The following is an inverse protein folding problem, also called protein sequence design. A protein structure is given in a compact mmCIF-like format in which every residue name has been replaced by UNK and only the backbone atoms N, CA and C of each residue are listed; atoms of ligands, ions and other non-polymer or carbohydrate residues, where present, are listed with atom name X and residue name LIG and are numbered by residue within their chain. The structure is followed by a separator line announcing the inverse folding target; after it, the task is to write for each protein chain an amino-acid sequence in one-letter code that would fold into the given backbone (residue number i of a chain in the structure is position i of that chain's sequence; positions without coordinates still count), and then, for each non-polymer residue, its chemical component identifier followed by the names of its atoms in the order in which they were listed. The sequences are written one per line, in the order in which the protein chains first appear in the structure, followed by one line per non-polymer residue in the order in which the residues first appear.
data_IF_961208425670
#
_entry.id   IF_961208425670
#
_cell.length_a   1.000
_cell.length_b   1.000
_cell.length_c   1.000
_cell.angle_alpha   90.00
_cell.angle_beta   90.00
_cell.angle_gamma   90.00
#
_symmetry.space_group_name_H-M   'P 1'
#
loop_
_entity.id
_entity.type
_entity.pdbx_description
1 polymer ?
#
# COMPACT_ATOMS: atom_id res chain seq x y z
N UNK A 1 -8.21 -14.11 -17.59
CA UNK A 1 -8.08 -14.24 -16.50
C UNK A 1 -7.58 -13.16 -16.19
N UNK A 2 -8.58 -12.31 -14.97
CA UNK A 2 -7.58 -10.55 -14.59
C UNK A 2 -6.67 -11.12 -13.82
N UNK A 3 -5.44 -10.51 -13.97
CA UNK A 3 -4.42 -9.91 -13.07
C UNK A 3 -4.09 -8.91 -11.80
N UNK A 4 -4.44 -8.91 -10.84
CA UNK A 4 -4.35 -7.90 -9.64
C UNK A 4 -3.00 -7.97 -9.29
N UNK A 5 -2.24 -6.80 -8.69
CA UNK A 5 -1.62 -6.63 -7.55
C UNK A 5 -2.17 -6.22 -5.85
N UNK A 6 -1.26 -7.10 -5.16
CA UNK A 6 -1.31 -7.02 -3.74
C UNK A 6 -0.45 -6.44 -3.16
N UNK A 7 -0.42 -5.47 -2.60
CA UNK A 7 1.02 -5.23 -1.65
C UNK A 7 0.88 -5.44 -0.08
N UNK A 8 1.96 -5.75 0.00
CA UNK A 8 1.43 -6.18 1.59
C UNK A 8 2.40 -5.11 2.80
N UNK A 9 1.57 -4.61 3.17
CA UNK A 9 1.96 -3.56 4.13
C UNK A 9 1.65 -4.21 5.82
N UNK A 10 2.81 -3.44 6.62
CA UNK A 10 2.81 -4.16 7.84
C UNK A 10 3.73 -3.83 8.92
N UNK A 11 3.52 -3.72 10.21
CA UNK A 11 4.78 -3.49 11.03
C UNK A 11 5.76 -4.71 11.14
N UNK A 12 6.92 -4.87 11.49
CA UNK A 12 7.70 -5.94 11.68
C UNK A 12 7.21 -6.70 12.71
N UNK A 13 7.59 -8.34 12.74
CA UNK A 13 6.74 -9.51 13.65
C UNK A 13 5.01 -9.15 13.36
N UNK A 14 4.36 -8.78 12.80
CA UNK A 14 2.48 -9.11 12.90
C UNK A 14 2.61 -10.21 11.97
N UNK A 15 3.68 -11.39 11.65
CA UNK A 15 3.29 -12.41 10.89
C UNK A 15 3.28 -12.09 9.43
N UNK A 16 3.28 -10.96 8.66
CA UNK A 16 2.81 -10.77 7.36
C UNK A 16 3.95 -11.57 6.28
N UNK A 17 4.84 -11.91 6.50
CA UNK A 17 6.03 -13.36 5.83
C UNK A 17 5.11 -14.43 5.85
N UNK A 18 4.78 -14.94 7.29
CA UNK A 18 3.84 -16.01 7.56
C UNK A 18 2.94 -15.97 6.51
N UNK A 19 1.92 -14.79 6.19
CA UNK A 19 0.60 -14.97 5.94
C UNK A 19 1.46 -15.19 3.69
N UNK A 20 2.55 -13.96 3.70
CA UNK A 20 2.78 -14.31 1.91
C UNK A 20 3.23 -15.59 1.69
N UNK A 21 4.28 -16.47 2.97
CA UNK A 21 4.51 -17.46 2.48
C UNK A 21 3.26 -18.29 2.20
N UNK A 22 2.41 -17.94 3.28
CA UNK A 22 1.33 -19.13 3.04
C UNK A 22 0.73 -18.73 1.63
N UNK A 23 0.45 -18.15 1.07
CA UNK A 23 -0.25 -17.68 -0.01
C UNK A 23 0.44 -17.62 -1.28
N UNK A 24 1.43 -17.66 -1.16
CA UNK A 24 2.41 -17.70 -2.47
C UNK A 24 3.33 -19.19 -2.71
N UNK A 25 3.09 -19.83 -1.81
CA UNK A 25 3.87 -20.97 -1.50
C UNK A 25 5.29 -20.94 -1.96
N UNK A 26 6.29 -21.82 -2.87
CA UNK A 26 7.13 -21.86 -3.76
C UNK A 26 7.40 -21.03 -4.57
N UNK A 27 6.41 -19.87 -5.11
CA UNK A 27 6.75 -18.77 -6.25
C UNK A 27 6.84 -17.65 -5.72
N UNK A 28 8.38 -17.73 -5.27
CA UNK A 28 8.51 -16.77 -4.81
C UNK A 28 9.62 -16.18 -4.95
N UNK A 29 10.15 -14.83 -5.73
CA UNK A 29 11.41 -15.01 -6.26
C UNK A 29 11.77 -12.98 -5.34
N UNK A 30 12.90 -12.93 -4.87
CA UNK A 30 13.87 -11.88 -4.57
C UNK A 30 14.30 -10.53 -5.18
N UNK A 31 14.37 -10.03 -4.98
CA UNK A 31 15.16 -8.41 -5.85
C UNK A 31 16.15 -7.68 -4.78
N UNK A 32 15.70 -6.83 -5.06
CA UNK A 32 16.07 -5.22 -4.74
C UNK A 32 15.27 -4.87 -5.22
N UNK A 33 15.09 -3.49 -4.44
CA UNK A 33 13.91 -2.09 -4.55
C UNK A 33 14.81 -1.47 -5.88
N UNK A 34 14.07 -0.76 -6.47
CA UNK A 34 15.07 0.49 -7.34
C UNK A 34 16.35 0.87 -7.37
N UNK A 35 16.96 0.57 -6.94
CA UNK A 35 18.43 2.15 -6.64
C UNK A 35 18.25 2.33 -5.10
N UNK A 36 17.97 1.07 -4.14
CA UNK A 36 17.99 1.15 -3.00
C UNK A 36 18.45 -0.45 -2.60
N UNK A 37 19.25 -0.49 -1.26
CA UNK A 37 19.11 -2.01 -0.74
C UNK A 37 18.12 -2.58 -0.02
N UNK A 38 17.33 -2.33 -0.30
CA UNK A 38 15.98 -2.69 0.33
C UNK A 38 15.60 -4.35 -0.57
N UNK A 39 15.26 -5.02 0.25
CA UNK A 39 15.30 -6.29 -0.24
C UNK A 39 13.66 -6.41 -0.44
N UNK A 40 12.99 -6.97 -1.62
CA UNK A 40 11.51 -7.10 -2.09
C UNK A 40 11.52 -8.74 -2.44
N UNK A 41 10.07 -9.29 -2.24
CA UNK A 41 9.44 -10.35 -2.12
C UNK A 41 8.81 -10.60 -2.91
N UNK A 42 8.39 -11.03 -4.23
CA UNK A 42 7.42 -10.85 -5.24
C UNK A 42 7.02 -12.86 -4.92
N UNK A 43 5.97 -12.84 -5.37
CA UNK A 43 4.97 -13.99 -5.70
C UNK A 43 3.97 -14.31 -6.10
N UNK A 44 2.98 -15.11 -6.75
CA UNK A 44 1.74 -15.13 -6.65
C UNK A 44 0.90 -16.28 -6.50
N UNK A 45 -0.66 -16.13 -6.43
CA UNK A 45 -1.36 -16.66 -6.06
C UNK A 45 -2.95 -16.80 -6.46
N UNK A 46 -3.50 -17.59 -6.62
CA UNK A 46 -4.64 -17.47 -7.29
C UNK A 46 -5.94 -17.68 -6.12
N UNK A 47 -7.04 -16.92 -6.61
CA UNK A 47 -8.23 -17.37 -5.75
C UNK A 47 -9.38 -17.23 -6.73
N UNK A 48 -10.70 -17.34 -6.70
CA UNK A 48 -11.38 -17.60 -7.68
C UNK A 48 -11.38 -17.14 -9.11
N UNK A 49 -10.25 -17.56 -9.82
CA UNK A 49 -10.18 -17.51 -11.27
C UNK A 49 -9.51 -16.11 -11.08
N UNK A 50 -9.20 -15.27 -10.36
CA UNK A 50 -8.00 -14.28 -10.31
C UNK A 50 -6.72 -15.09 -10.15
N UNK A 51 -5.70 -13.93 -10.60
CA UNK A 51 -4.14 -14.08 -10.39
C UNK A 51 -3.95 -13.14 -9.19
N UNK A 52 -3.34 -13.11 -9.04
CA UNK A 52 -2.95 -11.67 -7.74
C UNK A 52 -1.41 -12.26 -7.70
N UNK A 53 -0.52 -10.67 -8.31
CA UNK A 53 0.85 -10.53 -7.80
C UNK A 53 1.02 -10.15 -6.77
N UNK A 54 1.78 -10.41 -5.20
CA UNK A 54 1.93 -10.87 -4.23
C UNK A 54 3.62 -9.61 -4.09
N UNK A 55 3.46 -8.69 -3.53
CA UNK A 55 4.42 -7.91 -3.48
C UNK A 55 5.02 -7.72 -2.12
N UNK A 56 5.57 -8.60 -1.19
CA UNK A 56 6.06 -8.27 0.17
C UNK A 56 6.88 -6.65 0.22
N UNK A 57 6.22 -5.76 0.95
CA UNK A 57 6.73 -4.69 1.29
C UNK A 57 7.71 -4.65 3.01
N UNK A 58 9.00 -3.94 3.16
CA UNK A 58 9.62 -3.84 4.19
C UNK A 58 8.21 -3.66 5.64
N UNK A 59 9.12 -4.75 6.30
CA UNK A 59 8.52 -4.12 7.58
C UNK A 59 8.23 -2.94 8.55
N UNK A 60 7.24 -2.02 8.66
CA UNK A 60 8.26 -1.29 8.87
C UNK A 60 6.73 0.05 9.82
N UNK A 61 7.06 0.74 10.65
CA UNK A 61 6.28 1.12 12.28
C UNK A 61 5.30 2.64 11.61
N UNK A 62 6.29 3.39 10.41
CA UNK A 62 5.74 4.68 9.98
C UNK A 62 6.07 4.65 8.34
N UNK A 63 4.77 5.19 7.27
CA UNK A 63 5.44 5.91 6.21
C UNK A 63 5.91 7.18 6.36
N UNK A 64 5.83 7.90 7.50
CA UNK A 64 6.55 9.21 7.31
C UNK A 64 7.95 9.17 7.85
N UNK A 65 8.73 8.34 8.10
CA UNK A 65 10.02 8.19 8.72
C UNK A 65 10.58 7.95 7.13
N UNK A 66 12.31 8.13 7.55
CA UNK A 66 13.30 8.26 6.54
C UNK A 66 13.97 7.72 6.26
N UNK A 67 13.74 5.80 7.26
CA UNK A 67 14.43 5.23 6.96
C UNK A 67 14.29 4.34 5.38
N UNK A 68 15.46 3.68 4.66
CA UNK A 68 15.12 3.25 3.65
C UNK A 68 14.11 2.59 3.38
N UNK A 69 13.51 1.38 3.87
CA UNK A 69 12.48 0.69 3.63
C UNK A 69 11.10 1.02 4.27
N UNK A 70 11.29 2.28 4.88
CA UNK A 70 9.99 3.02 5.22
C UNK A 70 9.58 3.51 4.06
N UNK A 71 10.63 4.43 3.42
CA UNK A 71 10.52 5.14 1.97
C UNK A 71 10.18 4.02 0.82
N UNK A 72 10.86 3.27 0.71
CA UNK A 72 10.59 1.91 0.19
C UNK A 72 8.67 1.50 0.15
N UNK A 73 8.91 1.23 1.43
CA UNK A 73 7.13 1.26 1.27
C UNK A 73 6.06 2.36 0.96
N UNK A 74 6.41 3.28 1.50
CA UNK A 74 5.39 4.30 1.22
C UNK A 74 5.76 5.06 -0.40
N UNK A 75 6.90 4.71 -0.77
CA UNK A 75 7.22 5.04 -2.35
C UNK A 75 6.48 4.02 -3.51
N UNK A 76 6.27 2.45 -3.09
CA UNK A 76 5.42 1.53 -3.52
C UNK A 76 3.40 1.64 -3.30
N UNK A 77 3.50 2.04 -2.45
CA UNK A 77 2.01 2.76 -2.33
C UNK A 77 1.56 3.30 -3.10
N UNK A 78 2.02 4.68 -3.23
CA UNK A 78 1.88 5.94 -3.62
C UNK A 78 2.27 5.71 -5.03
N UNK A 79 3.19 4.90 -6.09
CA UNK A 79 3.61 5.30 -7.30
C UNK A 79 3.63 4.27 -7.79
N UNK A 80 3.39 2.78 -7.39
CA UNK A 80 2.85 1.85 -8.46
C UNK A 80 1.31 1.45 -7.92
N UNK A 81 0.74 2.20 -7.27
CA UNK A 81 -0.83 2.12 -6.94
C UNK A 81 -1.37 0.62 -7.57
N UNK A 82 -1.10 -0.23 -6.14
CA UNK A 82 -1.56 -1.70 -6.48
C UNK A 82 -3.42 -1.86 -6.23
N UNK A 83 -3.80 -2.80 -6.80
CA UNK A 83 -4.90 -2.94 -6.54
C UNK A 83 -5.55 -3.32 -5.13
N UNK A 84 -4.94 -3.94 -4.29
CA UNK A 84 -4.83 -3.66 -3.29
C UNK A 84 -3.57 -3.54 -2.32
N UNK A 85 -3.82 -2.52 -0.82
CA UNK A 85 -3.04 -2.78 -0.11
C UNK A 85 -3.54 -3.55 1.24
N UNK A 86 -3.45 -5.20 1.69
CA UNK A 86 -3.00 -5.46 2.64
C UNK A 86 -2.25 -5.13 3.84
N UNK A 87 -2.98 -4.50 4.23
CA UNK A 87 -1.98 -4.23 5.65
C UNK A 87 -2.54 -5.12 7.06
N UNK A 88 -1.46 -5.57 7.18
CA UNK A 88 -1.11 -6.99 8.49
C UNK A 88 -0.97 -6.17 9.98
N UNK A 89 -1.99 -6.39 10.91
CA UNK A 89 -1.75 -6.24 12.04
C UNK A 89 -1.47 -7.15 13.17
N UNK A 90 -1.05 -7.17 14.07
CA UNK A 90 -0.84 -7.22 15.31
C UNK A 90 -1.89 -7.84 15.92
N UNK A 91 -3.24 -8.65 16.17
CA UNK A 91 -4.27 -8.67 16.99
C UNK A 91 -4.29 -8.44 18.43
N UNK A 92 -2.78 -8.82 18.88
CA UNK A 92 -2.56 -8.95 20.34
C UNK A 92 -2.23 -7.19 20.93
N UNK A 93 -1.66 -6.38 19.53
CA UNK A 93 -1.26 -5.33 19.99
C UNK A 93 -1.65 -4.32 19.49
N UNK A 94 -3.08 -4.13 18.69
CA UNK A 94 -3.79 -3.55 17.63
C UNK A 94 -3.32 -2.03 17.80
N UNK A 95 -3.22 -1.28 18.90
CA UNK A 95 -2.94 0.25 18.97
C UNK A 95 -1.94 0.63 18.56
N UNK A 96 -0.61 -0.03 18.66
CA UNK A 96 0.58 -0.01 18.09
C UNK A 96 0.48 -0.07 16.62
N UNK A 97 -0.19 -1.05 16.01
CA UNK A 97 -0.01 -1.33 14.56
C UNK A 97 -1.00 -0.16 13.73
N UNK A 98 -2.37 0.01 14.05
CA UNK A 98 -3.16 0.88 13.81
C UNK A 98 -2.75 2.10 12.98
N UNK A 99 -1.61 2.78 13.80
CA UNK A 99 -0.53 3.71 13.26
C UNK A 99 -0.34 3.67 11.92
N UNK A 100 0.29 2.75 11.01
CA UNK A 100 0.48 2.36 9.88
C UNK A 100 -0.87 2.41 9.28
N UNK A 101 -1.83 1.68 9.32
CA UNK A 101 -2.94 0.95 9.13
C UNK A 101 -3.75 2.62 8.65
N UNK A 102 -3.79 3.35 9.65
CA UNK A 102 -4.45 4.69 8.79
C UNK A 102 -3.39 5.76 8.27
N UNK A 103 -1.99 5.76 8.33
CA UNK A 103 -1.30 6.46 6.92
C UNK A 103 -1.48 5.84 5.72
N UNK A 104 -1.68 4.49 5.73
CA UNK A 104 -1.91 3.95 4.74
C UNK A 104 -3.55 4.40 4.17
N UNK A 105 -4.45 4.48 4.91
CA UNK A 105 -5.60 5.12 4.72
C UNK A 105 -5.75 6.41 4.36
N UNK A 106 -4.58 7.08 4.50
CA UNK A 106 -4.49 8.38 3.68
C UNK A 106 -3.72 8.72 2.70
N UNK A 107 -3.22 7.38 2.53
CA UNK A 107 -2.56 7.29 0.73
C UNK A 107 -3.59 7.03 -0.12
N UNK A 108 -3.95 6.15 0.29
CA UNK A 108 -5.29 4.94 -0.89
C UNK A 108 -6.21 4.37 -0.34
N UNK A 109 -7.70 4.64 -0.61
CA UNK A 109 -8.57 3.92 -0.32
C UNK A 109 -8.72 2.38 -0.90
N UNK A 110 -7.71 1.79 -1.34
CA UNK A 110 -8.39 0.10 -2.01
C UNK A 110 -7.21 -0.53 -0.99
N UNK A 111 -7.54 -0.67 0.75
CA UNK A 111 -6.98 -1.32 1.54
C UNK A 111 -7.60 -2.08 2.11
N UNK A 112 -6.98 -3.43 2.34
CA UNK A 112 -7.63 -4.56 3.26
C UNK A 112 -6.99 -4.12 4.73
N UNK A 113 -7.96 -4.62 5.88
CA UNK A 113 -7.25 -4.83 7.01
C UNK A 113 -6.69 -6.20 7.31
N UNK A 114 -5.99 -6.37 7.77
CA UNK A 114 -5.96 -8.10 8.26
C UNK A 114 -5.07 -8.30 9.57
N UNK A 115 -6.23 -8.28 10.82
CA UNK A 115 -5.70 -8.23 11.82
C UNK A 115 -5.17 -10.10 11.84
N UNK A 116 -3.97 -10.33 12.27
CA UNK A 116 -3.48 -11.73 12.17
C UNK A 116 -2.87 -11.92 13.69
N UNK A 117 -2.74 -13.57 14.26
CA UNK A 117 -2.55 -13.89 15.21
C UNK A 117 -3.84 -14.01 16.39
N UNK A 118 -5.04 -13.78 15.54
CA UNK A 118 -6.40 -14.13 16.48
C UNK A 118 -6.17 -15.39 17.75
N UNK A 119 -5.72 -16.23 17.04
CA UNK A 119 -5.20 -17.50 18.30
C UNK A 119 -4.79 -17.07 19.67
N UNK A 120 -3.61 -16.49 19.14
CA UNK A 120 -3.04 -15.50 20.76
C UNK A 120 -3.80 -14.35 21.30
N UNK A 121 -4.27 -13.75 20.54
CA UNK A 121 -5.07 -12.65 20.96
C UNK A 121 -6.20 -13.54 21.98
N UNK A 122 -6.78 -14.71 20.97
CA UNK A 122 -7.64 -15.25 22.36
C UNK A 122 -7.06 -15.72 23.77
N UNK A 123 -5.54 -16.41 23.51
CA UNK A 123 -5.15 -17.11 24.45
C UNK A 123 -4.87 -15.99 25.51
N UNK A 124 -4.91 -14.85 25.45
CA UNK A 124 -4.88 -13.50 26.07
C UNK A 124 -5.90 -12.91 26.81
N UNK A 125 -7.05 -13.68 26.02
CA UNK A 125 -8.05 -12.84 26.77
C UNK A 125 -9.09 -11.42 25.81
N UNK A 126 -8.14 -11.37 24.58
CA UNK A 126 -8.97 -9.98 23.97
C UNK A 126 -9.64 -10.55 22.78
N UNK A 127 -10.69 -10.34 22.78
CA UNK A 127 -11.67 -9.86 22.17
C UNK A 127 -11.60 -9.04 20.98
N UNK A 128 -11.87 -9.20 19.92
CA UNK A 128 -12.19 -8.30 18.55
C UNK A 128 -12.87 -7.95 17.75
N UNK A 129 -13.90 -6.43 17.94
CA UNK A 129 -15.33 -6.25 17.21
C UNK A 129 -14.84 -5.90 15.89
N UNK A 130 -14.71 -7.17 15.28
CA UNK A 130 -14.66 -6.72 13.74
C UNK A 130 -15.39 -5.95 13.26
N UNK A 131 -16.78 -5.83 13.17
CA UNK A 131 -17.62 -4.81 12.66
C UNK A 131 -17.36 -3.43 13.21
N UNK A 132 -17.45 -3.26 14.59
CA UNK A 132 -16.72 -2.02 14.67
C UNK A 132 -15.80 -1.62 14.20
N UNK A 133 -14.92 -2.32 14.06
CA UNK A 133 -13.12 -1.79 13.60
C UNK A 133 -13.31 -1.45 12.07
N UNK A 134 -13.82 -1.96 11.03
CA UNK A 134 -14.23 -2.36 9.83
C UNK A 134 -15.30 -0.84 9.92
N UNK A 135 -16.29 -0.62 10.23
CA UNK A 135 -17.06 0.52 10.53
C UNK A 135 -16.58 1.98 10.87
N UNK A 136 -15.23 2.07 11.50
CA UNK A 136 -14.48 3.24 11.92
C UNK A 136 -13.44 3.48 11.23
N UNK A 137 -13.14 2.29 10.33
CA UNK A 137 -11.76 2.65 9.52
C UNK A 137 -12.83 2.80 8.31
N UNK A 138 -13.65 2.32 7.61
CA UNK A 138 -14.39 2.43 6.69
C UNK A 138 -13.96 1.54 5.12
N UNK A 139 -12.95 0.51 5.80
CA UNK A 139 -12.36 -0.40 4.69
C UNK A 139 -13.16 -1.88 5.03
N UNK A 140 -12.67 -2.63 4.62
CA UNK A 140 -13.17 -3.92 4.73
C UNK A 140 -11.98 -4.46 5.97
N UNK A 141 -12.32 -5.51 6.68
CA UNK A 141 -10.97 -6.35 7.81
C UNK A 141 -11.39 -7.40 7.81
N UNK A 142 -10.82 -8.08 7.99
CA UNK A 142 -10.43 -9.50 8.29
C UNK A 142 -9.70 -10.17 9.35
N UNK A 143 -10.26 -11.14 10.15
CA UNK A 143 -8.95 -11.64 11.04
C UNK A 143 -8.32 -12.88 10.86
N UNK A 144 -7.62 -13.40 11.07
CA UNK A 144 -6.98 -14.66 10.69
C UNK A 144 -5.79 -14.59 11.73
N UNK A 145 -5.66 -16.28 11.88
CA UNK A 145 -4.10 -16.96 11.93
C UNK A 145 -3.38 -17.57 11.19
N UNK A 146 -2.99 -16.81 10.39
CA UNK A 146 -1.84 -17.50 8.73
C UNK A 146 -1.32 -18.49 9.70
N UNK A 147 -0.60 -18.97 10.64
CA UNK A 147 -0.05 -20.09 11.24
C UNK A 147 -1.30 -20.95 11.44
N UNK A 148 -2.14 -21.04 11.88
CA UNK A 148 -3.45 -21.95 12.28
C UNK A 148 -4.68 -22.21 10.76
N UNK A 149 -3.77 -21.17 9.72
CA UNK A 149 -4.76 -20.69 8.33
C UNK A 149 -6.12 -21.12 8.54
N UNK A 150 -6.81 -20.48 9.56
CA UNK A 150 -7.73 -20.12 10.13
C UNK A 150 -8.10 -18.00 9.43
N UNK A 151 -9.32 -18.40 8.77
CA UNK A 151 -9.85 -16.89 8.17
C UNK A 151 -8.91 -16.50 6.97
N UNK A 152 -8.27 -17.66 5.91
CA UNK A 152 -7.97 -17.04 4.88
C UNK A 152 -8.89 -16.90 3.73
N UNK A 153 -9.63 -17.52 3.46
CA UNK A 153 -10.67 -17.78 2.98
C UNK A 153 -11.26 -16.10 3.06
N UNK A 154 -11.93 -15.90 3.89
CA UNK A 154 -12.89 -14.95 4.02
C UNK A 154 -11.45 -13.12 3.52
N UNK A 155 -10.70 -13.67 3.79
CA UNK A 155 -9.43 -12.44 3.82
C UNK A 155 -9.19 -12.33 2.43
N UNK A 156 -9.43 -13.72 1.45
CA UNK A 156 -9.29 -13.92 0.22
C UNK A 156 -10.16 -12.96 -0.65
N UNK A 157 -11.58 -13.13 -0.20
CA UNK A 157 -12.74 -12.78 -0.86
C UNK A 157 -12.82 -10.98 -0.35
N UNK A 158 -12.02 -10.70 0.86
CA UNK A 158 -12.15 -9.05 0.63
C UNK A 158 -11.04 -8.85 0.09
N UNK A 159 -10.10 -9.16 0.45
CA UNK A 159 -8.72 -8.46 -1.74
C UNK A 159 -9.92 -9.04 -2.71
N UNK A 160 -10.19 -9.95 -3.06
CA UNK A 160 -10.99 -9.79 -4.22
C UNK A 160 -12.02 -8.40 -4.55
N UNK A 161 -12.80 -8.03 -3.25
CA UNK A 161 -13.69 -7.22 -3.52
C UNK A 161 -13.22 -6.22 -3.53
N UNK A 162 -11.99 -5.44 -3.35
CA UNK A 162 -11.46 -4.48 -3.21
C UNK A 162 -10.70 -4.33 -4.73
N UNK A 163 -10.20 -5.51 -5.27
CA UNK A 163 -9.39 -5.43 -6.26
C UNK A 163 -10.41 -4.96 -7.28
N UNK A 164 -11.61 -5.70 -7.77
CA UNK A 164 -12.64 -5.87 -8.21
C UNK A 164 -13.34 -4.82 -8.24
N UNK A 165 -13.46 -3.78 -7.53
CA UNK A 165 -14.13 -2.71 -7.09
C UNK A 165 -15.48 -2.59 -6.49
N UNK A 166 -15.85 -4.05 -6.42
CA UNK A 166 -17.04 -4.77 -5.82
C UNK A 166 -17.41 -3.85 -4.10
N UNK A 167 -16.06 -3.30 -3.91
CA UNK A 167 -16.39 -2.31 -2.35
C UNK A 167 -15.51 -1.26 -2.63
N UNK A 168 -16.81 -0.49 -2.13
CA UNK A 168 -16.23 1.17 -2.22
C UNK A 168 -15.99 1.35 -0.98
N UNK A 169 -14.81 1.97 -0.76
CA UNK A 169 -14.16 2.06 0.21
C UNK A 169 -14.68 4.05 0.51
N UNK A 170 -15.12 3.77 2.11
CA UNK A 170 -15.30 5.04 2.67
C UNK A 170 -13.78 5.63 3.73
N UNK A 171 -12.85 5.53 3.19
CA UNK A 171 -11.50 5.48 4.34
C UNK A 171 -11.81 6.25 5.11
N UNK A 172 -11.21 6.01 6.51
CA UNK A 172 -11.24 7.17 7.99
C UNK A 172 -10.32 7.66 7.29
N UNK A 173 -10.76 9.34 7.37
CA UNK A 173 -10.10 10.74 6.81
C UNK A 173 -9.61 11.76 8.93
N UNK A 174 -8.03 11.75 8.73
CA UNK A 174 -7.92 12.24 10.17
C UNK A 174 -8.36 13.73 9.99
N UNK A 175 -8.53 14.56 10.89
CA UNK A 175 -8.90 15.74 11.09
C UNK A 175 -7.68 16.15 11.49
N UNK A 176 -6.65 16.78 11.65
CA UNK A 176 -5.72 18.04 12.36
C UNK A 176 -5.99 19.58 12.35
N UNK A 177 -5.39 20.05 13.21
CA UNK A 177 -5.82 21.21 13.69
C UNK A 177 -6.50 22.10 12.61
N UNK A 178 -7.44 23.31 12.88
CA UNK A 178 -7.69 24.32 11.84
C UNK A 178 -6.47 24.86 11.09
N UNK A 179 -5.39 24.95 11.25
CA UNK A 179 -4.11 25.83 11.33
C UNK A 179 -3.81 24.75 10.15
N UNK A 180 -3.42 23.50 10.17
CA UNK A 180 -2.78 22.80 9.19
C UNK A 180 -4.21 22.73 8.42
N UNK A 181 -5.39 21.92 8.72
CA UNK A 181 -6.45 22.05 8.21
C UNK A 181 -6.56 23.01 6.53
N UNK A 182 -6.10 24.75 7.05
CA UNK A 182 -6.42 25.41 6.12
C UNK A 182 -5.22 25.40 5.40
N UNK A 183 -3.62 24.66 6.06
CA UNK A 183 -2.74 24.90 5.08
C UNK A 183 -2.97 24.14 4.09
N UNK A 184 -3.40 22.54 4.11
CA UNK A 184 -3.54 21.98 3.53
C UNK A 184 -4.29 22.55 2.25
N UNK A 185 -5.65 22.66 2.60
CA UNK A 185 -6.67 23.39 1.89
C UNK A 185 -6.31 24.18 0.74
N UNK A 186 -4.84 25.52 1.04
CA UNK A 186 -4.36 26.14 -0.03
C UNK A 186 -3.06 25.42 -0.47
N UNK A 187 -2.73 24.24 -0.17
CA UNK A 187 -1.33 23.40 -0.89
C UNK A 187 -2.63 22.71 -1.58
N UNK A 188 -3.53 22.11 -2.04
CA UNK A 188 -4.22 20.95 -2.66
C UNK A 188 -4.24 21.49 -3.91
N UNK A 189 -4.51 22.79 -4.46
CA UNK A 189 -4.52 23.26 -5.83
C UNK A 189 -3.19 23.46 -6.09
N UNK A 190 -2.52 23.59 -5.78
CA UNK A 190 -0.96 23.55 -6.40
C UNK A 190 -0.66 22.13 -6.37
N UNK A 191 -0.48 21.40 -5.59
CA UNK A 191 -0.19 20.02 -6.04
C UNK A 191 -0.92 19.74 -7.13
N UNK A 192 -2.59 19.53 -7.27
CA UNK A 192 -3.34 18.96 -8.17
C UNK A 192 -2.68 19.81 -9.26
N UNK A 193 -2.25 20.84 -9.74
CA UNK A 193 -1.85 21.31 -10.85
C UNK A 193 -0.03 20.75 -11.12
N UNK A 194 0.55 20.61 -10.42
CA UNK A 194 1.48 20.17 -10.57
C UNK A 194 2.21 18.66 -10.53
N UNK A 195 1.70 17.60 -10.44
CA UNK A 195 1.29 16.14 -10.17
C UNK A 195 0.28 15.51 -10.36
N UNK A 196 -1.17 16.47 -11.29
CA UNK A 196 -1.83 15.95 -11.65
C UNK A 196 -3.58 14.81 -10.34
N UNK A 197 -4.27 14.38 -10.96
CA UNK A 197 -5.08 13.63 -10.43
C UNK A 197 -5.04 12.36 -9.73
N UNK A 198 -3.49 12.31 -10.20
CA UNK A 198 -3.11 10.86 -10.31
C UNK A 198 -3.12 10.52 -8.81
N UNK A 199 -2.27 11.24 -8.11
CA UNK A 199 -1.36 10.88 -6.93
C UNK A 199 -2.68 11.82 -5.76
N UNK A 200 -2.87 11.03 -4.54
CA UNK A 200 -3.60 11.53 -3.25
C UNK A 200 -3.17 13.04 -2.85
N UNK A 201 -3.58 14.19 -3.55
CA UNK A 201 -3.45 15.60 -3.52
C UNK A 201 -3.41 16.26 -2.30
N UNK A 202 -4.58 15.71 -1.70
CA UNK A 202 -4.40 15.78 0.21
C UNK A 202 -3.47 15.31 0.89
N UNK A 203 -2.81 14.31 0.76
CA UNK A 203 -1.58 13.15 1.44
C UNK A 203 -0.24 14.34 1.11
N UNK A 204 -0.33 14.36 0.02
CA UNK A 204 0.97 15.36 -0.92
C UNK A 204 1.72 16.91 0.14
N UNK A 205 -0.02 17.38 0.04
CA UNK A 205 0.49 18.36 0.70
C UNK A 205 0.21 18.20 1.95
N UNK A 206 -0.11 17.28 3.03
CA UNK A 206 0.30 17.23 4.33
C UNK A 206 1.55 17.16 4.41
N UNK A 207 2.13 16.55 3.43
CA UNK A 207 3.47 15.93 4.00
C UNK A 207 4.52 17.08 3.58
N UNK A 208 4.19 18.09 2.60
CA UNK A 208 4.82 19.02 2.20
C UNK A 208 5.05 20.27 3.26
N UNK A 209 3.73 20.28 3.96
CA UNK A 209 4.04 20.70 5.54
C UNK A 209 4.37 20.26 6.21
N UNK A 210 4.29 19.27 6.28
CA UNK A 210 5.75 18.13 7.59
C UNK A 210 7.08 18.65 7.23
N UNK A 211 7.89 18.98 6.13
CA UNK A 211 8.91 19.31 5.42
C UNK A 211 9.32 17.59 5.27
N UNK A 212 8.76 17.36 4.36
CA UNK A 212 9.36 15.94 4.33
C UNK A 212 10.16 16.01 2.51
N UNK A 213 11.38 16.49 2.68
CA UNK A 213 12.28 16.31 1.40
C UNK A 213 12.24 15.00 0.55
N UNK A 214 12.43 14.04 1.35
CA UNK A 214 12.39 12.70 0.89
C UNK A 214 11.25 12.16 -0.30
N UNK A 215 10.11 12.62 0.27
CA UNK A 215 9.09 12.71 -0.87
C UNK A 215 9.37 13.33 -1.83
N UNK A 216 9.62 14.94 -1.98
CA UNK A 216 9.97 16.00 -2.88
C UNK A 216 10.94 14.97 -3.66
N UNK A 217 11.75 14.80 -3.50
CA UNK A 217 12.90 13.56 -4.07
C UNK A 217 11.97 12.68 -5.04
N UNK A 218 11.52 11.56 -4.22
CA UNK A 218 11.03 10.61 -5.06
C UNK A 218 9.65 11.07 -5.95
N UNK A 219 9.07 12.38 -5.92
CA UNK A 219 8.09 12.79 -6.65
C UNK A 219 8.76 13.56 -8.14
N UNK A 220 9.94 14.02 -7.77
CA UNK A 220 10.80 14.29 -8.82
C UNK A 220 11.20 13.27 -9.73
N UNK A 221 11.74 12.35 -8.87
CA UNK A 221 12.38 11.57 -9.70
C UNK A 221 11.31 10.60 -10.19
N UNK A 222 10.45 10.84 -9.88
CA UNK A 222 9.08 9.43 -10.73
C UNK A 222 8.87 10.34 -11.73
N UNK A 223 8.62 12.09 -11.70
CA UNK A 223 7.98 12.93 -12.76
C UNK A 223 8.98 12.80 -13.97
N UNK A 224 9.97 12.66 -13.36
CA UNK A 224 11.24 12.66 -14.30
C UNK A 224 11.36 11.78 -15.39
N UNK A 225 11.13 10.54 -14.98
CA UNK A 225 11.07 9.33 -15.93
C UNK A 225 9.63 9.29 -16.62
N UNK A 226 8.91 9.52 -16.80
CA UNK A 226 7.43 9.48 -17.02
C UNK A 226 7.61 10.60 -18.35
N UNK A 227 8.15 11.71 -17.84
CA UNK A 227 8.67 12.84 -18.86
C UNK A 227 9.64 12.17 -20.31
N UNK A 228 10.64 11.35 -19.99
CA UNK A 228 11.29 10.48 -20.64
C UNK A 228 10.64 9.38 -21.38
N UNK A 229 9.65 8.87 -20.77
CA UNK A 229 8.63 7.35 -21.16
C UNK A 229 8.55 8.16 -22.54
N UNK A 230 7.55 9.37 -22.47
CA UNK A 230 7.01 10.05 -23.57
C UNK A 230 7.80 10.16 -24.79
N UNK A 231 9.38 9.90 -25.08
CA UNK A 231 9.66 10.17 -26.08
C UNK A 231 10.47 9.46 -26.46
N UNK A 232 10.21 8.14 -26.56
CA UNK A 232 10.32 7.21 -27.48
C UNK A 232 9.37 6.81 -29.00
N UNK A 233 9.53 7.26 -30.08
CA UNK A 233 9.05 7.66 -31.31
C UNK A 233 9.76 8.27 -32.29
N UNK A 234 10.48 9.22 -32.35
CA UNK A 234 10.92 9.78 -34.10
C UNK A 234 12.38 9.66 -34.22
N UNK A 235 12.38 7.98 -34.70
CA UNK A 235 13.50 7.45 -34.91
C UNK A 235 13.51 8.07 -36.63
N UNK A 236 13.71 9.08 -37.13
CA UNK A 236 14.19 9.07 -38.52
C UNK A 236 13.98 8.31 -39.48
N UNK A 237 13.36 7.80 -40.24
CA UNK A 237 13.82 6.93 -41.87
C UNK A 237 14.15 8.27 -42.48
N UNK A 238 15.33 8.05 -42.78
CA UNK A 238 16.47 9.06 -43.30
C UNK A 238 16.32 7.86 -44.48
N UNK A 239 15.79 7.69 -45.83
CA UNK A 239 15.85 7.92 -46.87
C UNK A 239 17.06 8.39 -47.50
N UNK A 240 17.98 7.46 -47.66
CA UNK A 240 19.27 7.46 -48.32
C UNK A 240 18.81 6.59 -49.68
N UNK A 241 18.40 7.53 -50.58
CA UNK A 241 18.57 7.03 -51.96
C UNK A 241 19.85 7.32 -52.63
N UNK A 242 20.20 7.01 -53.21
CA UNK A 242 21.79 6.70 -54.24
C UNK A 242 21.58 8.12 -55.36
N UNK A 243 22.73 9.04 -55.53
CA UNK A 243 23.41 9.48 -56.59
C UNK A 243 24.53 10.04 -56.48
#
# INVERSE_FOLDING_TARGET
MSQFTVAFAGNPNTGKSTLFNLLTGLRQHTGNWAGKTVITAEGEFTHNNHTYRAVDLPGTYSLYSNSADEEAARDYIIFEEPDVTLVVLDATSLERNLNLALQVLEITGRAVICINLIDEARRLGIDIDLKAISKRLGVPVAVISARGKIGIEALLDQIERVATGAFTAQPLRISYSDEIEQGIAELIPMVEQTVGSRYPARWIALRLLDGDDSLLTSLKAHMGRQNISGTKEVMAHGVTACH
#
